data_IF_562894292948
#
_entry.id   IF_562894292948
#
_cell.length_a   1.000
_cell.length_b   1.000
_cell.length_c   1.000
_cell.angle_alpha   90.00
_cell.angle_beta   90.00
_cell.angle_gamma   90.00
#
_symmetry.space_group_name_H-M   'P 1'
#
loop_
_entity.id
_entity.type
_entity.pdbx_description
1 polymer ?
#
# COMPACT_ATOMS: atom_id res chain seq x y z
N UNK A 1 11.50 -20.81 -20.13
CA UNK A 1 10.87 -19.68 -21.40
C UNK A 1 11.23 -18.38 -21.04
N UNK A 2 11.89 -17.51 -21.95
CA UNK A 2 12.25 -16.18 -21.31
C UNK A 2 11.04 -15.34 -21.58
N UNK A 3 11.07 -14.27 -21.42
CA UNK A 3 10.40 -13.59 -20.98
C UNK A 3 10.02 -12.58 -22.70
N UNK A 4 8.38 -12.75 -23.28
CA UNK A 4 8.21 -11.77 -24.31
C UNK A 4 8.71 -10.72 -24.70
N UNK A 5 8.91 -10.03 -25.66
CA UNK A 5 9.46 -8.95 -26.05
C UNK A 5 8.33 -7.74 -25.21
N UNK A 6 6.92 -7.81 -25.52
CA UNK A 6 5.83 -7.34 -24.91
C UNK A 6 5.91 -7.18 -23.39
N UNK A 7 6.18 -8.63 -23.03
CA UNK A 7 6.16 -8.27 -21.31
C UNK A 7 7.63 -7.77 -21.02
N UNK A 8 8.65 -8.11 -21.14
CA UNK A 8 9.60 -7.32 -20.91
C UNK A 8 9.56 -5.55 -21.72
N UNK A 9 9.27 -4.94 -22.76
CA UNK A 9 8.64 -4.00 -23.00
C UNK A 9 7.80 -3.22 -21.81
N UNK A 10 6.43 -4.24 -21.20
CA UNK A 10 5.51 -3.41 -20.28
C UNK A 10 6.05 -3.39 -19.09
N UNK A 11 7.13 -4.30 -18.38
CA UNK A 11 7.56 -4.14 -17.06
C UNK A 11 8.89 -2.93 -17.06
N UNK A 12 9.35 -3.06 -18.26
CA UNK A 12 10.45 -1.49 -18.35
C UNK A 12 9.58 -0.18 -18.10
N UNK A 13 8.24 -0.01 -18.86
CA UNK A 13 7.56 1.27 -18.51
C UNK A 13 7.12 1.25 -17.36
N UNK A 14 6.62 -0.02 -16.52
CA UNK A 14 5.75 0.28 -15.60
C UNK A 14 6.88 0.69 -14.28
N UNK A 15 7.82 -0.06 -14.43
CA UNK A 15 9.05 -0.04 -13.44
C UNK A 15 9.76 1.51 -13.44
N UNK A 16 10.35 2.11 -15.48
CA UNK A 16 11.11 2.77 -15.41
C UNK A 16 9.91 4.29 -15.08
N UNK A 17 8.46 4.50 -15.49
CA UNK A 17 7.66 4.92 -15.49
C UNK A 17 7.40 5.88 -13.63
N UNK A 18 7.98 4.36 -13.37
CA UNK A 18 7.52 4.70 -11.44
C UNK A 18 8.93 5.29 -10.89
N UNK A 19 10.26 4.77 -11.30
CA UNK A 19 11.35 5.37 -11.30
C UNK A 19 11.44 6.41 -11.89
N UNK A 20 10.39 7.26 -13.07
CA UNK A 20 10.62 8.57 -13.01
C UNK A 20 10.06 8.96 -12.11
N UNK A 21 8.70 9.08 -12.06
CA UNK A 21 7.68 9.46 -10.86
C UNK A 21 8.17 9.63 -9.21
N UNK A 22 9.49 9.16 -9.53
CA UNK A 22 10.32 9.43 -8.24
C UNK A 22 11.05 10.37 -8.17
N UNK A 23 12.01 10.11 -8.95
CA UNK A 23 12.69 11.14 -9.77
C UNK A 23 12.43 12.86 -9.93
N UNK A 24 11.20 13.04 -11.13
CA UNK A 24 11.14 13.88 -11.99
C UNK A 24 10.67 15.25 -10.81
N UNK A 25 11.46 16.42 -10.86
CA UNK A 25 11.43 17.59 -10.41
C UNK A 25 10.07 18.03 -11.44
N UNK A 26 9.59 18.33 -12.81
CA UNK A 26 8.80 18.98 -13.47
C UNK A 26 7.53 17.76 -13.01
N UNK A 27 6.38 18.60 -12.43
CA UNK A 27 5.41 17.88 -12.02
C UNK A 27 4.50 16.62 -13.17
N UNK A 28 4.64 17.96 -15.01
CA UNK A 28 3.84 17.45 -15.89
C UNK A 28 4.77 15.52 -16.03
N UNK A 29 5.94 15.60 -15.86
CA UNK A 29 6.78 14.25 -16.35
C UNK A 29 6.69 13.59 -14.95
N UNK A 30 6.24 13.94 -13.67
CA UNK A 30 6.37 12.90 -12.69
C UNK A 30 4.78 12.26 -12.36
N UNK A 31 4.07 13.30 -13.26
CA UNK A 31 2.20 12.65 -12.67
C UNK A 31 2.32 12.15 -13.49
N UNK A 32 2.72 12.75 -15.02
CA UNK A 32 2.27 11.75 -16.38
C UNK A 32 3.20 10.16 -16.16
N UNK A 33 4.10 9.68 -15.65
CA UNK A 33 5.26 9.08 -15.21
C UNK A 33 4.32 7.49 -14.37
N UNK A 34 3.92 8.45 -13.07
CA UNK A 34 2.91 7.60 -12.67
C UNK A 34 1.79 7.45 -13.08
N UNK A 35 0.87 8.19 -13.96
CA UNK A 35 -0.01 7.44 -14.41
C UNK A 35 0.17 6.49 -15.47
N UNK A 36 1.14 6.87 -16.33
CA UNK A 36 1.95 5.77 -16.82
C UNK A 36 2.10 4.38 -16.38
N UNK A 37 2.64 4.46 -15.25
CA UNK A 37 2.94 3.21 -14.59
C UNK A 37 1.80 2.46 -13.76
N UNK A 38 0.99 3.42 -13.03
CA UNK A 38 -0.30 2.47 -12.48
C UNK A 38 -1.21 2.32 -13.29
N UNK A 39 -1.19 2.87 -14.81
CA UNK A 39 -1.73 2.07 -16.26
C UNK A 39 -1.44 1.12 -16.65
N UNK A 40 0.44 0.65 -16.89
CA UNK A 40 1.03 -0.36 -17.47
C UNK A 40 0.90 -1.55 -16.55
N UNK A 41 1.07 -1.69 -15.24
CA UNK A 41 0.75 -2.60 -14.24
C UNK A 41 -0.33 -3.44 -14.51
N UNK A 42 -1.69 -3.10 -14.32
CA UNK A 42 -2.88 -3.42 -14.53
C UNK A 42 -2.76 -4.04 -15.98
N UNK A 43 -2.27 -3.27 -17.25
CA UNK A 43 -2.16 -3.76 -18.50
C UNK A 43 -1.18 -5.28 -18.60
N UNK A 44 0.06 -5.09 -17.75
CA UNK A 44 0.85 -6.26 -17.89
C UNK A 44 0.33 -7.66 -17.36
N UNK A 45 -0.68 -7.18 -16.24
CA UNK A 45 -1.37 -8.46 -15.63
C UNK A 45 -2.38 -8.82 -16.16
N UNK A 46 -3.48 -8.39 -16.77
CA UNK A 46 -4.39 -8.57 -17.98
C UNK A 46 -3.60 -9.39 -18.72
N UNK A 47 -2.40 -9.25 -19.68
CA UNK A 47 -1.98 -9.47 -20.43
C UNK A 47 -1.60 -10.91 -20.13
N UNK A 48 -0.96 -11.08 -18.89
CA UNK A 48 -0.13 -12.35 -18.84
C UNK A 48 -1.83 -13.45 -18.24
N UNK A 49 -2.82 -13.21 -17.93
CA UNK A 49 -3.55 -13.70 -17.13
C UNK A 49 -4.56 -13.50 -17.96
N UNK A 50 -4.82 -13.19 -19.35
CA UNK A 50 -5.35 -12.99 -20.57
C UNK A 50 -6.07 -14.48 -21.25
N UNK A 51 -5.44 -15.58 -20.93
CA UNK A 51 -6.23 -17.11 -21.45
C UNK A 51 -6.92 -17.49 -19.81
N UNK A 52 -6.78 -16.82 -18.86
CA UNK A 52 -7.38 -17.69 -17.52
C UNK A 52 -9.51 -17.33 -18.04
N UNK A 53 -9.78 -18.52 -17.48
CA UNK A 53 -11.14 -18.40 -17.59
C UNK A 53 -12.13 -17.31 -17.12
N UNK A 54 -11.90 -16.35 -16.30
CA UNK A 54 -12.13 -15.31 -16.09
C UNK A 54 -12.09 -13.65 -17.07
N UNK A 55 -10.50 -13.87 -17.34
CA UNK A 55 -10.79 -12.71 -18.14
C UNK A 55 -11.77 -13.34 -19.66
N UNK A 56 -11.79 -14.42 -19.84
CA UNK A 56 -12.26 -14.97 -20.64
C UNK A 56 -13.96 -14.65 -20.82
N UNK A 57 -14.93 -14.81 -19.36
CA UNK A 57 -15.91 -14.07 -19.42
C UNK A 57 -16.09 -12.78 -18.95
N UNK A 58 -15.02 -12.10 -18.45
CA UNK A 58 -15.61 -10.62 -19.30
C UNK A 58 -14.90 -10.16 -20.23
N UNK A 59 -14.41 -10.86 -21.28
CA UNK A 59 -13.81 -10.78 -22.72
C UNK A 59 -15.41 -11.09 -23.73
N UNK A 60 -16.47 -12.28 -22.96
CA UNK A 60 -17.10 -12.30 -23.94
C UNK A 60 -18.23 -11.31 -23.66
N UNK A 61 -18.17 -10.54 -22.52
CA UNK A 61 -19.34 -9.75 -21.69
C UNK A 61 -18.95 -7.92 -22.19
N UNK A 62 -18.48 -7.35 -23.60
CA UNK A 62 -18.04 -6.22 -22.93
C UNK A 62 -18.77 -5.35 -22.64
N UNK A 63 -19.92 -5.39 -22.38
CA UNK A 63 -20.74 -4.47 -21.11
C UNK A 63 -20.43 -4.15 -19.97
N UNK A 64 -20.37 -5.64 -19.55
CA UNK A 64 -19.75 -5.50 -17.84
C UNK A 64 -18.10 -5.31 -17.74
N UNK A 65 -17.37 -5.56 -18.84
CA UNK A 65 -16.17 -5.11 -19.11
C UNK A 65 -16.51 -3.34 -18.58
N UNK A 66 -17.00 -2.62 -19.20
CA UNK A 66 -17.12 -1.17 -19.69
C UNK A 66 -17.89 -0.70 -18.71
N UNK A 67 -19.02 -1.58 -18.10
CA UNK A 67 -19.73 -0.72 -16.38
C UNK A 67 -18.30 -1.44 -15.24
N UNK A 68 -17.64 -1.87 -15.32
CA UNK A 68 -16.34 -2.46 -13.79
C UNK A 68 -15.20 -1.29 -14.32
N UNK A 69 -15.03 -1.02 -15.85
CA UNK A 69 -14.08 0.07 -16.33
C UNK A 69 -14.79 1.61 -15.31
N UNK A 70 -16.18 1.73 -15.73
CA UNK A 70 -16.78 2.87 -15.42
C UNK A 70 -17.01 3.00 -13.94
N UNK A 71 -17.52 2.04 -13.06
CA UNK A 71 -17.60 1.96 -11.87
C UNK A 71 -15.65 2.03 -11.12
N UNK A 72 -14.80 1.69 -11.62
CA UNK A 72 -13.49 1.97 -11.06
C UNK A 72 -12.93 3.20 -11.50
N UNK A 73 -13.35 4.21 -12.34
CA UNK A 73 -13.31 5.37 -12.71
C UNK A 73 -13.93 6.53 -11.58
N UNK A 74 -15.49 5.99 -11.91
CA UNK A 74 -15.94 6.91 -10.73
C UNK A 74 -15.39 6.51 -9.27
N UNK A 75 -15.11 5.89 -8.72
CA UNK A 75 -14.76 5.52 -7.60
C UNK A 75 -13.22 6.12 -7.31
N UNK A 76 -12.60 6.39 -8.50
CA UNK A 76 -11.21 6.83 -8.66
C UNK A 76 -11.42 8.35 -8.52
N UNK A 77 -12.30 9.08 -9.15
CA UNK A 77 -12.97 10.09 -9.66
C UNK A 77 -13.23 10.67 -7.72
N UNK A 78 -14.23 9.99 -7.71
CA UNK A 78 -14.78 10.33 -6.10
C UNK A 78 -14.22 10.26 -4.93
N UNK A 79 -13.35 9.56 -5.12
CA UNK A 79 -12.06 9.34 -4.15
C UNK A 79 -11.15 10.51 -4.47
N UNK A 80 -10.74 10.80 -5.14
CA UNK A 80 -9.82 12.53 -5.93
C UNK A 80 -10.97 13.16 -5.55
N UNK A 81 -12.17 13.48 -5.39
CA UNK A 81 -12.92 14.74 -5.19
C UNK A 81 -12.44 14.77 -3.74
N UNK A 82 -13.21 13.71 -2.63
CA UNK A 82 -13.23 13.51 -1.34
C UNK A 82 -11.81 14.09 -0.45
N UNK A 83 -10.53 13.78 -1.47
CA UNK A 83 -8.88 14.41 -1.18
C UNK A 83 -8.75 15.54 -1.18
N UNK A 84 -9.21 16.03 -2.86
CA UNK A 84 -9.50 17.27 -2.36
C UNK A 84 -10.24 18.39 -1.54
N UNK A 85 -10.99 17.88 -1.19
CA UNK A 85 -11.98 18.92 -0.03
C UNK A 85 -11.17 18.06 0.85
N UNK A 86 -11.12 17.71 1.72
CA UNK A 86 -10.16 16.96 2.82
C UNK A 86 -8.99 16.46 2.80
N UNK A 87 -7.74 17.40 2.44
CA UNK A 87 -6.41 16.61 2.21
C UNK A 87 -5.83 16.13 3.73
N UNK A 88 -6.53 16.09 4.87
CA UNK A 88 -6.48 14.84 5.38
C UNK A 88 -6.91 13.38 5.45
N UNK A 89 -7.45 13.29 4.62
CA UNK A 89 -8.12 11.75 4.63
C UNK A 89 -7.26 10.82 3.47
N UNK A 90 -6.73 11.62 2.62
CA UNK A 90 -5.91 11.09 2.06
C UNK A 90 -4.80 10.16 2.54
N UNK A 91 -3.72 10.23 3.90
CA UNK A 91 -2.95 10.04 4.13
C UNK A 91 -3.47 9.50 5.05
N UNK A 92 -4.32 9.43 5.88
CA UNK A 92 -5.04 8.82 6.72
C UNK A 92 -5.20 7.04 6.05
N UNK A 93 -6.41 7.19 4.34
CA UNK A 93 -6.81 6.17 3.95
C UNK A 93 -5.54 5.49 3.65
N UNK A 94 -4.73 5.94 2.89
CA UNK A 94 -3.41 5.16 2.43
C UNK A 94 -2.58 3.82 4.24
N UNK A 95 -2.95 4.46 4.70
CA UNK A 95 -2.09 3.71 6.54
C UNK A 95 -3.68 2.95 6.62
N UNK A 96 -4.87 3.61 6.78
CA UNK A 96 -5.66 2.18 6.92
C UNK A 96 -6.49 1.19 6.06
N UNK A 97 -5.45 1.43 4.62
CA UNK A 97 -5.92 0.60 3.91
C UNK A 97 -5.10 -0.51 3.50
N UNK A 98 -3.53 -0.18 4.13
CA UNK A 98 -2.30 -1.03 4.28
C UNK A 98 -2.52 -2.58 4.51
N UNK A 99 -3.21 -2.84 5.39
CA UNK A 99 -3.60 -4.31 6.09
C UNK A 99 -4.54 -4.96 5.06
N UNK A 100 -5.36 -4.05 4.62
CA UNK A 100 -7.00 -5.04 3.48
C UNK A 100 -6.27 -5.52 2.73
N UNK A 101 -6.46 -6.81 2.47
CA UNK A 101 -6.49 -7.63 1.20
C UNK A 101 -7.52 -8.39 1.05
N UNK A 102 -7.81 -8.40 0.11
CA UNK A 102 -9.16 -9.04 -0.99
C UNK A 102 -8.53 -10.37 -1.39
N UNK A 103 -8.92 -11.33 -1.21
CA UNK A 103 -8.54 -12.34 -1.75
C UNK A 103 -8.85 -12.98 -3.45
N UNK A 104 -8.06 -12.57 -4.51
CA UNK A 104 -8.78 -12.90 -5.62
C UNK A 104 -7.73 -13.75 -6.32
N UNK A 105 -8.76 -15.24 -7.04
CA UNK A 105 -7.83 -16.04 -7.86
C UNK A 105 -7.53 -15.57 -8.89
N UNK A 106 -5.90 -15.81 -9.25
CA UNK A 106 -5.62 -15.77 -10.43
C UNK A 106 -4.55 -16.49 -10.93
N UNK A 107 -4.65 -17.00 -12.08
CA UNK A 107 -3.77 -17.85 -12.79
C UNK A 107 -3.89 -19.26 -12.14
N UNK A 108 -4.97 -19.95 -11.34
CA UNK A 108 -4.90 -20.65 -10.45
C UNK A 108 -4.59 -20.61 -9.16
N UNK A 109 -4.42 -20.37 -8.45
CA UNK A 109 -4.00 -19.09 -7.33
C UNK A 109 -4.42 -18.64 -6.65
N UNK A 110 -4.91 -18.26 -5.50
CA UNK A 110 -5.16 -17.29 -4.89
C UNK A 110 -4.51 -16.63 -4.17
N UNK A 111 -4.45 -14.90 -4.96
CA UNK A 111 -3.37 -13.65 -4.31
C UNK A 111 -4.27 -12.70 -3.35
N UNK A 112 -3.45 -12.38 -2.70
CA UNK A 112 -4.22 -11.85 -1.62
C UNK A 112 -3.92 -10.34 -1.89
N UNK A 113 -4.80 -9.59 -2.81
CA UNK A 113 -4.38 -8.39 -3.27
C UNK A 113 -5.04 -7.08 -2.45
N UNK A 114 -4.52 -5.94 -2.44
CA UNK A 114 -4.38 -4.46 -2.22
C UNK A 114 -4.84 -3.24 -2.62
N UNK A 115 -6.24 -4.49 -3.50
CA UNK A 115 -7.61 -3.35 -4.36
C UNK A 115 -8.17 -2.21 -3.18
N UNK A 116 -8.31 -2.02 -2.13
CA UNK A 116 -8.60 -0.98 -1.52
C UNK A 116 -7.28 0.40 -1.88
N UNK A 117 -6.39 -0.23 -1.27
CA UNK A 117 -5.07 0.77 -1.50
C UNK A 117 -5.16 1.43 -2.91
N UNK A 118 -5.04 -0.18 -3.88
CA UNK A 118 -5.09 0.71 -5.29
C UNK A 118 -5.68 1.86 -6.00
N UNK A 119 -6.88 1.70 -4.91
CA UNK A 119 -7.81 2.87 -5.50
C UNK A 119 -7.69 3.87 -4.79
N UNK A 120 -7.20 3.86 -3.11
CA UNK A 120 -6.67 5.27 -2.77
C UNK A 120 -5.17 5.21 -3.56
N UNK A 121 -4.68 4.77 -4.01
CA UNK A 121 -3.46 5.88 -4.92
C UNK A 121 -3.58 5.89 -6.20
N UNK A 122 -4.49 5.47 -6.92
CA UNK A 122 -5.39 5.83 -8.02
C UNK A 122 -6.27 7.67 -7.55
N UNK A 123 -7.06 7.07 -6.68
CA UNK A 123 -7.72 8.79 -6.32
C UNK A 123 -6.99 9.53 -5.83
N UNK A 124 -5.72 9.62 -5.01
CA UNK A 124 -4.74 10.35 -4.59
C UNK A 124 -4.00 10.99 -5.70
N UNK A 125 -3.40 9.75 -6.78
CA UNK A 125 -2.79 10.76 -8.27
C UNK A 125 -4.09 11.12 -8.90
N UNK A 126 -5.04 11.03 -9.05
CA UNK A 126 -6.05 11.76 -9.92
C UNK A 126 -6.18 12.81 -8.89
N UNK A 127 -6.01 13.34 -7.98
CA UNK A 127 -6.42 14.37 -7.28
C UNK A 127 -4.99 14.99 -7.13
N UNK A 128 -3.77 14.93 -7.51
CA UNK A 128 -2.67 15.87 -6.98
C UNK A 128 -2.15 15.85 -8.33
N UNK A 129 -2.29 15.52 -9.32
CA UNK A 129 -2.29 15.46 -10.58
C UNK A 129 -3.08 16.66 -11.34
N UNK A 130 -4.26 16.62 -11.01
CA UNK A 130 -4.99 17.69 -11.31
C UNK A 130 -5.36 19.27 -10.30
N UNK A 131 -4.46 19.12 -9.21
CA UNK A 131 -4.31 20.50 -8.31
C UNK A 131 -2.92 21.07 -8.94
N UNK A 132 -1.90 19.99 -9.26
CA UNK A 132 -0.60 20.44 -9.76
C UNK A 132 -0.63 21.73 -11.56
N UNK A 133 -1.58 20.71 -12.32
CA UNK A 133 -2.05 21.06 -13.65
C UNK A 133 -2.99 22.17 -13.24
N UNK A 134 -3.75 22.33 -12.78
CA UNK A 134 -4.77 23.31 -12.68
C UNK A 134 -4.34 24.73 -12.02
N UNK A 135 -3.57 24.67 -10.61
CA UNK A 135 -2.53 25.72 -10.32
C UNK A 135 -1.66 26.42 -10.73
N UNK A 136 -0.86 25.65 -11.84
CA UNK A 136 0.09 26.38 -12.90
C UNK A 136 -0.82 27.69 -13.87
N UNK A 137 -1.92 27.03 -14.27
CA UNK A 137 -2.69 28.11 -15.17
C UNK A 137 -3.05 29.62 -14.67
N UNK A 138 -3.42 29.09 -12.70
CA UNK A 138 -3.36 30.32 -12.00
C UNK A 138 -2.21 30.98 -11.47
N UNK A 139 -1.09 30.38 -11.45
CA UNK A 139 0.32 30.87 -11.07
C UNK A 139 0.78 32.15 -11.89
N UNK A 140 0.02 31.30 -13.84
CA UNK A 140 0.77 32.59 -15.11
C UNK A 140 -0.31 33.80 -14.92
N UNK A 141 -1.40 33.98 -13.52
CA UNK A 141 -1.91 35.39 -13.92
C UNK A 141 -1.39 35.97 -12.28
N UNK A 142 -0.43 35.67 -11.72
CA UNK A 142 -0.47 36.75 -10.41
C UNK A 142 -0.36 35.42 -8.89
N UNK A 143 1.13 35.24 -8.30
CA UNK A 143 1.56 34.95 -7.44
C UNK A 143 1.04 35.21 -5.98
N UNK A 144 0.74 34.31 -5.13
CA UNK A 144 0.76 33.78 -3.86
C UNK A 144 1.62 33.44 -2.75
N UNK A 145 2.37 34.45 -2.55
CA UNK A 145 3.91 34.49 -1.83
C UNK A 145 3.69 33.70 -0.59
N UNK A 146 3.03 33.35 0.00
CA UNK A 146 2.66 32.97 1.60
C UNK A 146 2.78 31.89 2.42
N UNK A 147 2.98 30.81 1.52
CA UNK A 147 2.30 29.58 1.88
C UNK A 147 3.66 28.35 2.62
N UNK A 148 4.14 28.40 4.48
CA UNK A 148 4.50 28.14 4.71
C UNK A 148 5.94 26.47 4.02
N UNK A 149 6.63 26.45 3.90
CA UNK A 149 7.20 25.31 2.94
C UNK A 149 6.69 24.18 3.74
N UNK A 150 5.98 22.99 3.19
CA UNK A 150 6.11 21.92 3.12
C UNK A 150 7.53 21.36 3.35
N UNK A 151 7.50 20.27 4.83
CA UNK A 151 8.91 19.52 4.80
C UNK A 151 8.58 18.09 3.82
N UNK A 152 9.41 18.39 2.61
CA UNK A 152 9.60 17.53 1.95
C UNK A 152 10.51 16.54 1.91
N UNK A 153 10.35 15.37 1.62
CA UNK A 153 11.31 14.60 1.76
C UNK A 153 12.74 14.40 0.57
N UNK A 154 11.95 15.38 -0.40
CA UNK A 154 13.35 15.90 -1.07
C UNK A 154 14.27 16.95 -0.74
N UNK A 155 14.17 17.77 0.54
CA UNK A 155 14.44 18.73 1.02
C UNK A 155 15.79 18.02 1.71
N UNK A 156 15.83 16.66 2.46
CA UNK A 156 16.75 16.24 2.97
C UNK A 156 17.78 15.16 2.23
N UNK A 157 19.10 15.47 2.47
CA UNK A 157 20.06 14.26 1.64
C UNK A 157 20.03 12.58 1.89
N UNK A 158 19.07 12.92 2.80
CA UNK A 158 18.94 10.96 2.97
C UNK A 158 17.46 10.79 2.31
N UNK A 159 16.42 11.58 2.45
CA UNK A 159 15.53 11.01 1.55
C UNK A 159 15.38 11.59 -0.07
N UNK A 160 16.87 12.25 -0.16
CA UNK A 160 17.26 12.62 -2.34
C UNK A 160 17.54 10.78 -2.63
N UNK A 161 18.33 10.55 -0.88
CA UNK A 161 19.26 9.12 -1.45
C UNK A 161 18.37 7.64 -1.81
N UNK A 162 17.58 8.00 -0.78
CA UNK A 162 15.97 6.97 -0.32
C UNK A 162 15.64 6.93 -2.40
N UNK A 163 14.98 8.02 -2.31
CA UNK A 163 14.37 7.85 -3.73
C UNK A 163 15.31 7.26 -5.16
N UNK A 164 16.43 7.79 -4.85
CA UNK A 164 17.42 7.27 -5.72
C UNK A 164 17.76 5.83 -5.41
N UNK A 165 17.68 5.47 -4.80
CA UNK A 165 18.29 3.41 -4.57
C UNK A 165 16.48 3.27 -4.68
N UNK A 166 15.32 3.14 -4.70
CA UNK A 166 14.21 2.83 -4.61
C UNK A 166 13.96 2.76 -5.61
N UNK A 167 14.52 4.02 -6.81
CA UNK A 167 14.35 4.21 -8.61
C UNK A 167 15.17 3.36 -8.71
N UNK A 168 16.57 3.11 -8.17
CA UNK A 168 17.32 1.86 -8.91
C UNK A 168 17.04 0.78 -8.96
N UNK A 169 16.65 0.06 -7.56
CA UNK A 169 15.98 -1.01 -7.54
C UNK A 169 14.73 -1.19 -8.04
N UNK A 170 13.91 -0.30 -8.28
CA UNK A 170 12.85 -0.65 -10.00
C UNK A 170 13.63 -1.27 -11.12
N UNK A 171 14.50 -0.20 -11.65
CA UNK A 171 15.31 -0.27 -13.05
C UNK A 171 15.49 -1.83 -12.78
N UNK A 172 16.21 -1.70 -11.61
CA UNK A 172 17.21 -3.32 -11.33
C UNK A 172 16.20 -4.27 -11.75
N UNK A 173 15.02 -4.15 -11.22
CA UNK A 173 14.31 -5.11 -10.86
C UNK A 173 14.01 -5.62 -12.70
N UNK A 174 13.74 -4.51 -13.40
CA UNK A 174 12.74 -4.37 -14.33
C UNK A 174 14.00 -5.25 -15.60
N UNK A 175 15.61 -5.25 -15.26
CA UNK A 175 16.82 -5.74 -15.83
C UNK A 175 16.57 -7.03 -15.34
N UNK A 176 16.56 -7.51 -14.17
CA UNK A 176 16.50 -9.01 -13.59
C UNK A 176 15.13 -9.68 -14.18
N UNK A 177 14.14 -8.95 -14.95
CA UNK A 177 13.24 -10.14 -15.18
C UNK A 177 13.79 -10.42 -16.81
N UNK A 178 14.72 -10.23 -17.54
CA UNK A 178 15.18 -10.57 -18.65
C UNK A 178 15.71 -11.97 -18.74
N UNK A 179 16.30 -12.09 -17.65
CA UNK A 179 17.08 -13.76 -17.09
C UNK A 179 16.13 -14.73 -16.47
N UNK A 180 15.16 -14.49 -16.12
CA UNK A 180 14.14 -14.71 -14.78
C UNK A 180 13.60 -15.90 -15.21
N UNK A 181 13.19 -17.01 -14.78
CA UNK A 181 12.59 -18.36 -15.05
C UNK A 181 11.21 -18.10 -15.39
N UNK A 182 11.11 -17.18 -14.05
CA UNK A 182 9.60 -17.13 -13.56
C UNK A 182 9.06 -15.46 -13.80
N UNK A 183 8.76 -15.30 -15.50
CA UNK A 183 7.90 -13.95 -15.83
C UNK A 183 6.81 -13.50 -15.46
N UNK A 184 5.95 -15.03 -14.70
CA UNK A 184 4.76 -14.04 -14.57
C UNK A 184 4.46 -13.27 -12.81
N UNK A 185 5.41 -14.36 -12.28
CA UNK A 185 6.06 -13.87 -10.81
C UNK A 185 6.52 -12.42 -10.85
N UNK A 186 7.11 -12.37 -11.54
CA UNK A 186 7.93 -10.68 -11.68
C UNK A 186 7.48 -9.46 -12.03
N UNK A 187 5.78 -9.97 -13.34
CA UNK A 187 4.93 -9.42 -13.48
C UNK A 187 4.25 -9.01 -12.22
N UNK A 188 3.65 -9.74 -11.95
CA UNK A 188 2.99 -9.88 -10.57
C UNK A 188 4.13 -9.03 -9.58
N UNK A 189 4.72 -9.16 -9.01
CA UNK A 189 5.53 -8.72 -7.98
C UNK A 189 5.50 -7.19 -7.99
N UNK A 190 6.40 -6.82 -9.81
CA UNK A 190 6.13 -5.54 -10.11
C UNK A 190 4.94 -4.84 -10.32
N UNK A 191 3.58 -5.26 -10.53
CA UNK A 191 1.99 -4.92 -10.38
C UNK A 191 1.43 -4.58 -9.46
N UNK A 192 1.91 -5.14 -8.49
CA UNK A 192 1.32 -5.31 -7.14
C UNK A 192 1.59 -5.11 -6.16
N UNK A 193 3.16 -4.61 -5.96
CA UNK A 193 3.47 -3.96 -4.89
C UNK A 193 4.38 -3.07 -5.16
N UNK A 194 5.49 -3.08 -5.98
CA UNK A 194 7.09 -2.29 -6.43
C UNK A 194 6.15 -1.09 -7.26
N UNK A 195 5.32 -0.99 -8.39
CA UNK A 195 5.13 0.09 -8.63
C UNK A 195 4.16 1.12 -7.78
N UNK A 196 2.60 0.18 -7.51
CA UNK A 196 2.06 1.12 -6.75
C UNK A 196 2.46 1.60 -5.30
N UNK A 197 3.64 1.53 -4.69
CA UNK A 197 3.92 1.50 -3.25
C UNK A 197 5.08 2.72 -3.83
N UNK A 198 6.18 2.52 -4.48
CA UNK A 198 6.36 3.91 -5.97
C UNK A 198 5.74 4.85 -5.87
N UNK A 199 5.11 4.40 -6.21
CA UNK A 199 3.40 5.93 -6.66
C UNK A 199 2.74 6.62 -5.25
N UNK A 200 2.94 5.29 -4.56
CA UNK A 200 2.20 5.77 -3.07
C UNK A 200 3.26 6.47 -2.14
N UNK A 201 4.57 6.33 -1.88
CA UNK A 201 5.57 6.85 -1.44
C UNK A 201 5.99 8.60 -2.45
N UNK A 202 5.89 8.30 -3.80
CA UNK A 202 5.71 9.59 -4.44
C UNK A 202 4.58 11.00 -3.92
N UNK A 203 3.51 9.93 -3.61
CA UNK A 203 2.47 10.39 -3.39
C UNK A 203 2.32 11.37 -1.81
N UNK A 204 3.04 10.64 -0.85
CA UNK A 204 2.76 10.41 0.14
C UNK A 204 4.20 11.84 1.02
N UNK A 205 4.68 12.16 0.15
CA UNK A 205 5.96 12.47 -0.05
C UNK A 205 5.38 14.10 -0.43
N UNK A 206 4.34 14.52 -1.56
CA UNK A 206 3.73 15.69 -1.30
C UNK A 206 3.08 16.46 -0.55
N UNK A 207 2.25 15.26 0.43
CA UNK A 207 1.42 15.34 1.99
C UNK A 207 2.08 16.50 2.34
N UNK A 208 1.21 17.78 3.27
CA UNK A 208 2.18 18.50 3.90
C UNK A 208 1.93 17.74 5.34
N UNK A 209 2.70 17.05 6.16
CA UNK A 209 2.33 16.85 7.08
C UNK A 209 2.02 17.95 8.49
N UNK A 210 1.04 17.68 9.03
CA UNK A 210 0.28 18.20 10.24
C UNK A 210 0.76 17.37 11.68
N UNK A 211 0.42 17.99 13.08
CA UNK A 211 0.51 17.33 14.05
C UNK A 211 -0.77 16.50 14.12
N UNK A 212 -1.74 17.15 13.48
CA UNK A 212 -2.95 16.97 13.44
C UNK A 212 -3.17 15.72 12.70
N UNK A 213 -2.42 15.50 11.59
CA UNK A 213 -2.53 14.24 10.22
C UNK A 213 -2.26 12.99 11.12
N UNK A 214 -0.69 13.14 11.34
CA UNK A 214 -0.35 12.43 12.16
C UNK A 214 -0.86 11.80 13.37
N UNK A 215 -1.41 12.49 14.11
CA UNK A 215 -2.34 12.10 15.46
C UNK A 215 -3.40 11.18 14.53
N UNK A 216 -4.27 11.60 13.39
CA UNK A 216 -5.13 11.08 12.69
C UNK A 216 -4.49 9.42 12.01
N UNK A 217 -3.52 9.25 11.49
CA UNK A 217 -2.91 8.59 10.77
C UNK A 217 -2.48 7.46 12.49
N UNK A 218 -1.94 7.68 13.51
CA UNK A 218 -1.40 6.96 14.41
C UNK A 218 -3.28 6.21 15.02
N UNK A 219 -3.94 7.49 15.10
CA UNK A 219 -5.29 6.46 15.72
C UNK A 219 -5.74 5.68 14.23
N UNK A 220 -5.77 5.78 13.63
CA UNK A 220 -6.23 4.82 12.02
C UNK A 220 -5.56 3.39 12.08
N UNK A 221 -4.19 3.44 12.31
CA UNK A 221 -3.41 2.58 12.87
C UNK A 221 -3.39 1.61 13.75
N UNK A 222 -3.97 2.21 14.89
CA UNK A 222 -4.52 2.09 16.36
C UNK A 222 -5.41 1.21 15.95
N UNK A 223 -6.61 1.68 15.98
CA UNK A 223 -7.95 1.23 15.68
C UNK A 223 -7.61 0.09 14.78
N UNK A 224 -7.09 -0.30 13.80
CA UNK A 224 -7.24 -0.92 12.92
C UNK A 224 -6.46 -2.02 13.50
N UNK A 225 -5.46 -2.03 14.19
CA UNK A 225 -4.46 -3.28 14.73
C UNK A 225 -5.25 -3.75 15.80
N UNK A 226 -6.11 -2.79 16.75
CA UNK A 226 -7.65 -2.76 18.09
C UNK A 226 -8.18 -3.98 17.30
N UNK A 227 -8.48 -3.83 16.09
CA UNK A 227 -9.93 -4.46 15.39
C UNK A 227 -9.48 -6.05 15.14
N UNK A 228 -7.91 -5.98 14.89
CA UNK A 228 -7.53 -7.49 14.05
C UNK A 228 -6.91 -8.23 15.44
N UNK A 229 -6.60 -7.37 16.62
CA UNK A 229 -6.14 -8.49 18.14
C UNK A 229 -7.41 -8.41 18.45
N UNK A 230 -8.63 -7.87 18.28
CA UNK A 230 -10.26 -8.44 19.04
C UNK A 230 -10.55 -9.72 18.07
N UNK A 231 -10.26 -9.65 16.74
CA UNK A 231 -10.30 -10.98 15.80
C UNK A 231 -9.65 -11.83 16.48
N UNK A 232 -7.90 -11.95 16.57
CA UNK A 232 -7.06 -12.67 16.81
C UNK A 232 -7.64 -13.52 18.43
N UNK A 233 -8.29 -12.46 19.66
CA UNK A 233 -8.69 -13.16 20.48
C UNK A 233 -9.94 -13.72 20.40
N UNK A 234 -10.61 -13.66 19.78
CA UNK A 234 -12.12 -14.66 19.00
C UNK A 234 -11.36 -15.79 18.49
N UNK A 235 -10.14 -16.18 17.73
CA UNK A 235 -9.85 -17.31 17.03
C UNK A 235 -9.22 -17.97 17.93
N UNK A 236 -8.66 -17.31 19.03
CA UNK A 236 -7.40 -17.60 20.20
C UNK A 236 -8.37 -18.84 21.07
N UNK A 237 -9.79 -18.14 21.14
CA UNK A 237 -10.49 -18.57 22.37
C UNK A 237 -11.43 -19.48 21.31
N UNK A 238 -12.02 -19.54 20.36
CA UNK A 238 -12.56 -20.29 19.24
C UNK A 238 -11.61 -21.48 19.27
N UNK A 239 -10.57 -21.61 19.03
CA UNK A 239 -9.39 -22.12 18.68
C UNK A 239 -9.75 -22.96 17.21
N UNK A 240 -10.31 -21.78 16.53
CA UNK A 240 -10.49 -21.85 15.33
C UNK A 240 -9.95 -20.72 14.19
N UNK A 241 -9.68 -21.11 13.02
CA UNK A 241 -9.37 -20.07 12.51
C UNK A 241 -10.42 -19.40 11.36
N UNK A 242 -11.24 -17.70 11.72
CA UNK A 242 -11.90 -17.74 10.90
C UNK A 242 -12.31 -17.76 9.68
N UNK A 243 -10.87 -17.22 8.77
CA UNK A 243 -10.68 -17.00 7.48
C UNK A 243 -9.38 -18.25 7.00
N UNK A 244 -9.03 -19.07 7.72
CA UNK A 244 -8.01 -20.04 6.97
C UNK A 244 -8.47 -21.48 7.25
N UNK A 245 -9.68 -21.81 7.56
CA UNK A 245 -10.61 -22.91 7.83
C UNK A 245 -9.60 -24.28 7.13
N UNK A 246 -9.29 -24.00 6.38
CA UNK A 246 -8.39 -24.94 5.66
C UNK A 246 -7.18 -25.45 5.45
N UNK A 247 -6.40 -24.33 4.55
CA UNK A 247 -4.58 -24.55 4.43
C UNK A 247 -4.14 -23.91 5.85
N UNK A 248 -4.50 -23.50 6.59
CA UNK A 248 -3.46 -23.23 7.65
C UNK A 248 -3.30 -24.23 8.87
N UNK A 249 -4.68 -24.85 8.89
CA UNK A 249 -5.21 -26.45 10.12
C UNK A 249 -3.62 -27.33 10.06
N UNK A 250 -3.18 -27.30 8.80
CA UNK A 250 -2.03 -28.68 8.21
C UNK A 250 -0.84 -28.00 9.07
N UNK A 251 -0.31 -26.61 8.74
CA UNK A 251 0.81 -25.92 9.43
C UNK A 251 0.71 -25.17 10.62
N UNK A 252 -0.17 -25.46 11.38
CA UNK A 252 -0.33 -25.34 12.96
C UNK A 252 -0.65 -26.52 13.31
N UNK A 253 -0.75 -27.54 12.99
CA UNK A 253 -0.64 -29.27 13.11
C UNK A 253 1.00 -29.34 13.63
N UNK A 254 1.27 -28.67 13.11
CA UNK A 254 3.57 -29.00 12.95
C UNK A 254 3.77 -28.33 13.86
N UNK A 255 2.91 -27.34 14.35
CA UNK A 255 3.57 -26.49 15.91
C UNK A 255 2.96 -26.69 16.89
N UNK A 256 4.45 -26.99 17.62
CA UNK A 256 3.55 -27.40 19.22
C UNK A 256 2.36 -26.08 20.07
N UNK A 257 2.43 -25.12 19.48
CA UNK A 257 1.31 -23.78 19.41
C UNK A 257 0.57 -23.39 18.71
N UNK A 258 -0.64 -23.23 18.97
CA UNK A 258 -1.84 -22.33 18.11
C UNK A 258 -1.32 -21.08 17.76
N UNK A 259 -1.03 -20.72 16.42
CA UNK A 259 -0.68 -19.37 15.88
C UNK A 259 -2.09 -18.61 15.77
N UNK A 260 -2.22 -17.30 15.90
CA UNK A 260 -3.05 -16.92 15.61
C UNK A 260 -2.88 -15.81 14.18
N UNK A 261 -3.52 -15.74 13.24
CA UNK A 261 -3.33 -15.19 12.37
C UNK A 261 -4.03 -13.68 11.43
N UNK A 262 -5.39 -13.92 12.40
CA UNK A 262 -6.29 -12.72 12.34
C UNK A 262 -6.68 -12.42 10.64
N UNK A 263 -7.76 -11.57 10.45
CA UNK A 263 -7.45 -11.13 8.74
C UNK A 263 -6.45 -11.63 7.84
N UNK A 264 -5.20 -11.64 8.97
CA UNK A 264 -4.03 -12.10 7.87
C UNK A 264 -4.07 -13.51 7.82
N UNK A 265 -3.34 -13.90 6.34
CA UNK A 265 -2.93 -15.39 6.35
C UNK A 265 -2.42 -15.69 6.57
N UNK A 266 -1.62 -15.15 7.30
CA UNK A 266 -0.12 -15.54 7.96
C UNK A 266 0.67 -14.73 9.67
N UNK A 267 0.66 -15.63 10.22
CA UNK A 267 0.81 -14.90 11.70
C UNK A 267 1.78 -13.56 11.95
N UNK A 268 2.89 -14.28 10.92
CA UNK A 268 4.30 -13.25 10.84
C UNK A 268 3.89 -11.96 10.10
N UNK A 269 3.30 -11.89 9.09
CA UNK A 269 2.76 -10.95 8.62
C UNK A 269 1.80 -10.20 9.84
N UNK A 270 0.80 -10.48 10.77
CA UNK A 270 -0.16 -10.41 11.54
C UNK A 270 1.19 -9.37 12.70
N UNK A 271 1.71 -10.20 12.99
CA UNK A 271 3.24 -9.40 14.00
C UNK A 271 3.85 -8.75 13.55
N UNK A 272 4.27 -8.70 12.63
CA UNK A 272 5.18 -7.53 12.34
C UNK A 272 4.15 -6.06 11.94
N UNK A 273 2.80 -6.19 11.33
CA UNK A 273 1.91 -5.24 11.54
C UNK A 273 1.90 -4.59 13.25
N UNK A 274 1.54 -5.62 14.05
CA UNK A 274 1.07 -5.64 15.51
C UNK A 274 2.77 -4.48 15.94
N UNK A 275 4.02 -5.19 15.82
CA UNK A 275 5.09 -4.24 16.18
C UNK A 275 5.22 -2.81 15.42
N UNK A 276 4.78 -2.83 14.34
CA UNK A 276 5.12 -1.51 14.04
C UNK A 276 4.26 -0.11 14.38
N UNK A 277 2.76 -0.96 14.89
CA UNK A 277 1.65 -0.15 15.04
C UNK A 277 2.60 0.39 16.91
N UNK A 278 3.23 -0.61 17.27
CA UNK A 278 3.72 -0.50 19.11
C UNK A 278 5.03 0.08 19.33
N UNK A 279 5.47 0.34 18.15
CA UNK A 279 6.96 1.13 17.95
C UNK A 279 6.45 2.64 17.68
N UNK A 280 4.91 2.98 17.56
CA UNK A 280 4.37 4.17 16.55
C UNK A 280 3.87 4.46 17.87
N UNK A 281 2.96 3.71 18.62
CA UNK A 281 2.48 4.01 20.01
C UNK A 281 3.89 4.54 21.48
N UNK A 282 4.67 3.72 21.24
CA UNK A 282 5.93 3.90 22.18
C UNK A 282 6.51 5.50 21.97
N UNK A 283 7.00 5.33 20.50
CA UNK A 283 7.12 7.10 20.12
C UNK A 283 6.28 8.19 20.56
N UNK A 284 4.99 7.73 20.58
CA UNK A 284 3.98 9.04 21.12
C UNK A 284 3.95 8.67 22.74
N UNK A 285 4.24 7.79 23.21
CA UNK A 285 4.39 7.78 24.61
C UNK A 285 5.59 8.60 25.56
N UNK A 286 6.74 8.27 25.06
CA UNK A 286 7.62 8.54 24.90
C UNK A 286 7.75 9.91 25.00
N UNK A 287 6.95 11.24 23.78
CA UNK A 287 6.85 12.39 23.82
C UNK A 287 5.64 13.23 24.43
N UNK A 288 4.60 12.06 24.23
CA UNK A 288 3.41 13.03 24.65
C UNK A 288 3.62 13.68 25.93
N UNK A 289 2.78 14.59 26.62
CA UNK A 289 2.69 15.36 27.99
C UNK A 289 0.99 14.78 28.46
N UNK A 290 0.30 14.62 27.54
CA UNK A 290 -1.27 14.26 28.08
C UNK A 290 -2.10 13.18 28.56
N UNK A 291 -2.33 13.35 29.57
CA UNK A 291 -3.22 12.23 31.06
C UNK A 291 -3.80 11.34 30.05
N UNK A 292 -5.14 11.41 29.24
CA UNK A 292 -5.70 10.79 28.89
C UNK A 292 -5.60 10.05 27.86
N UNK A 293 -4.87 10.78 26.86
CA UNK A 293 -4.55 10.22 25.60
C UNK A 293 -3.41 9.11 25.64
N UNK A 294 -2.32 9.52 26.23
CA UNK A 294 -1.18 8.57 26.96
C UNK A 294 -2.21 7.45 27.87
N UNK A 295 -2.87 7.25 28.68
CA UNK A 295 -3.88 6.44 28.77
C UNK A 295 -4.46 5.07 27.97
N UNK A 296 -5.06 5.99 26.75
CA UNK A 296 -5.64 5.38 26.16
C UNK A 296 -4.53 4.63 25.07
N UNK A 297 -3.07 5.46 24.60
CA UNK A 297 -2.37 4.88 24.15
C UNK A 297 -1.40 3.81 24.55
N UNK A 298 -1.63 3.77 26.16
CA UNK A 298 -0.47 3.05 26.62
C UNK A 298 -1.38 0.84 27.29
N UNK A 299 -2.96 1.75 27.01
CA UNK A 299 -4.34 0.56 27.00
C UNK A 299 -4.22 -0.33 25.98
N UNK A 300 -4.28 0.61 25.22
CA UNK A 300 -3.64 0.02 23.63
C UNK A 300 -2.61 -0.70 23.11
N UNK A 301 -1.83 -0.20 23.45
CA UNK A 301 0.02 -1.18 23.69
C UNK A 301 -0.12 -2.19 24.27
N UNK A 302 -0.97 -2.64 25.24
CA UNK A 302 -0.99 -3.65 25.82
C UNK A 302 -1.82 -4.44 25.57
N UNK A 303 -2.50 -4.24 24.70
CA UNK A 303 -3.62 -5.13 24.24
C UNK A 303 -3.01 -5.69 23.23
N UNK A 304 -2.12 -4.43 22.08
CA UNK A 304 -1.67 -5.19 20.70
C UNK A 304 -0.92 -6.04 21.42
N UNK A 305 0.32 -6.04 22.27
CA UNK A 305 1.16 -6.71 22.86
C UNK A 305 1.02 -8.00 23.47
N UNK A 306 -0.37 -8.26 23.86
CA UNK A 306 -0.91 -9.56 24.08
C UNK A 306 -1.46 -10.37 22.68
N UNK A 307 -1.53 -9.64 21.53
CA UNK A 307 -2.06 -9.94 20.31
C UNK A 307 -0.64 -10.44 19.81
N UNK A 308 0.27 -9.69 19.81
CA UNK A 308 1.69 -9.79 19.33
C UNK A 308 2.24 -11.52 19.78
N UNK A 309 2.20 -11.96 21.82
CA UNK A 309 2.33 -12.52 22.23
C UNK A 309 2.12 -13.61 21.59
N UNK A 310 0.33 -13.57 21.12
CA UNK A 310 -0.24 -14.60 20.69
C UNK A 310 -0.15 -15.14 19.10
N UNK A 311 0.69 -14.33 18.26
CA UNK A 311 0.58 -14.44 17.09
C UNK A 311 1.71 -15.30 16.95
N UNK A 312 2.84 -15.46 18.78
CA UNK A 312 4.50 -15.89 18.38
C UNK A 312 5.30 -15.48 17.28
N UNK A 313 5.27 -14.53 16.69
CA UNK A 313 5.79 -14.10 15.36
C UNK A 313 7.65 -13.61 15.71
N UNK A 314 8.63 -14.52 15.58
CA UNK A 314 9.70 -14.18 16.06
C UNK A 314 10.15 -13.45 15.52
N UNK A 315 10.05 -12.99 14.23
CA UNK A 315 10.07 -11.84 13.01
C UNK A 315 9.25 -10.23 13.76
N UNK A 316 8.62 -10.47 14.59
CA UNK A 316 7.83 -9.03 14.97
C UNK A 316 8.30 -8.62 16.24
N UNK A 317 8.79 -9.79 16.87
CA UNK A 317 9.15 -9.54 18.28
C UNK A 317 10.51 -8.87 17.89
N UNK A 318 11.55 -9.50 17.10
CA UNK A 318 12.57 -8.55 16.95
C UNK A 318 12.79 -7.72 16.36
N UNK A 319 11.82 -7.08 15.20
CA UNK A 319 10.99 -5.68 14.95
C UNK A 319 11.07 -5.00 16.26
N UNK A 320 9.93 -5.30 17.09
CA UNK A 320 9.52 -4.38 17.94
C UNK A 320 10.66 -3.96 18.82
N UNK A 321 11.76 -5.32 18.86
CA UNK A 321 13.26 -4.82 20.18
C UNK A 321 14.15 -3.62 19.21
N UNK A 322 14.32 -3.71 18.06
CA UNK A 322 14.63 -3.22 17.22
C UNK A 322 14.52 -1.46 17.51
N UNK A 323 13.32 -1.49 17.18
CA UNK A 323 12.36 -0.28 17.02
C UNK A 323 12.52 0.68 18.28
#
# INVERSE_FOLDING_TARGET
MTASSLQLLGILVACGGAAVALLARDPRLRYGAAAVALIAAPALVAGDVWHSTRLIDFRSHPAKLAAAIAVALLAVGGAAAVFRRFAWIFPVSVFAALPLRVPVQLGGHTSHLLIPLYMVIAGGLACFAYTALSERETRADGRRPNDPPAISLTDWPAGIWLYRVLAATLVLYAIQTIYTADVSNAIENASFFLVPFAVMLMLLGEVRWTRRMLGGVLIAVSAMGLLFAAVAFGEYAARDLILSRGNLLQSNQIHLYFRVNSLFYDPNVFGRYLALILVALGAYLAWSRGTWAQTAAAIASGILLVGLALSYSITGFAALIAG
#
